data_IF_750166131013
#
_entry.id   IF_750166131013
#
_cell.length_a   1.000
_cell.length_b   1.000
_cell.length_c   1.000
_cell.angle_alpha   90.00
_cell.angle_beta   90.00
_cell.angle_gamma   90.00
#
_symmetry.space_group_name_H-M   'P 1'
#
loop_
_entity.id
_entity.type
_entity.pdbx_description
1 polymer ?
#
# COMPACT_ATOMS: atom_id res chain seq x y z
N UNK A 1 4.27 14.72 2.50
CA UNK A 1 5.92 14.65 1.91
C UNK A 1 6.77 13.32 2.77
N UNK A 2 7.51 13.12 1.51
CA UNK A 2 8.37 11.76 2.35
C UNK A 2 9.93 12.42 2.17
N UNK A 3 10.67 11.74 3.48
CA UNK A 3 11.83 11.64 3.52
C UNK A 3 12.58 10.38 4.23
N UNK A 4 13.48 9.99 3.44
CA UNK A 4 14.29 9.03 3.22
C UNK A 4 15.72 9.17 3.64
N UNK A 5 16.62 8.50 4.57
CA UNK A 5 17.81 8.92 4.98
C UNK A 5 18.44 7.45 5.12
N UNK A 6 19.70 7.43 4.40
CA UNK A 6 20.54 6.39 4.67
C UNK A 6 19.75 5.18 4.42
N UNK A 7 18.91 4.68 4.00
CA UNK A 7 18.27 2.95 3.88
C UNK A 7 19.09 2.42 3.34
N UNK A 8 19.68 1.46 4.13
CA UNK A 8 20.07 -0.06 3.44
C UNK A 8 18.57 -1.53 3.96
N UNK A 9 18.51 -2.35 3.07
CA UNK A 9 18.23 -3.56 2.96
C UNK A 9 19.07 -4.47 2.09
N UNK A 10 19.19 -5.52 3.35
CA UNK A 10 19.99 -6.76 2.20
C UNK A 10 18.62 -8.45 2.93
N UNK A 11 19.30 -8.83 1.99
CA UNK A 11 18.30 -10.01 1.93
C UNK A 11 19.53 -11.34 1.08
N UNK A 12 20.07 -11.86 2.66
CA UNK A 12 21.17 -13.00 2.86
C UNK A 12 22.25 -11.88 2.81
N UNK A 13 23.41 -12.68 1.69
CA UNK A 13 24.17 -11.81 1.35
C UNK A 13 23.97 -10.60 0.40
N UNK A 14 23.18 -11.20 0.02
CA UNK A 14 22.92 -9.61 -1.25
C UNK A 14 22.44 -8.39 -0.68
N UNK A 15 22.83 -7.10 -0.49
CA UNK A 15 22.56 -5.38 -0.50
C UNK A 15 21.93 -5.39 -1.42
N UNK A 16 20.74 -5.17 -1.47
CA UNK A 16 19.61 -4.50 -2.47
C UNK A 16 19.68 -3.14 -2.28
N UNK A 17 19.56 -2.42 -1.25
CA UNK A 17 19.63 -1.01 -1.06
C UNK A 17 20.83 -0.90 -0.18
N UNK A 18 21.68 0.22 -0.89
CA UNK A 18 22.98 0.78 -0.44
C UNK A 18 22.96 2.09 0.38
N UNK A 19 22.36 2.16 0.56
CA UNK A 19 22.22 3.86 1.47
C UNK A 19 21.38 5.10 0.69
N UNK A 20 20.28 4.81 0.57
CA UNK A 20 18.97 5.61 -0.21
C UNK A 20 19.11 6.77 0.68
N UNK A 21 19.00 7.92 -0.29
CA UNK A 21 18.45 9.16 0.59
C UNK A 21 17.21 9.82 -0.82
N UNK A 22 16.41 10.54 -0.04
CA UNK A 22 15.27 10.40 -1.26
C UNK A 22 14.50 11.38 -0.18
N UNK A 23 14.28 12.53 -1.11
CA UNK A 23 13.11 13.79 0.18
C UNK A 23 12.20 13.85 -1.24
N UNK A 24 10.63 13.79 -0.90
CA UNK A 24 9.22 14.05 -1.83
C UNK A 24 8.49 14.76 -1.19
N UNK A 25 8.51 15.91 -2.20
CA UNK A 25 7.50 17.44 -1.68
C UNK A 25 6.36 16.39 -1.28
N UNK A 26 5.19 17.22 -1.06
CA UNK A 26 3.95 17.37 -1.03
C UNK A 26 3.43 17.58 -2.68
N UNK A 27 2.51 17.12 -2.65
CA UNK A 27 1.32 17.04 -4.12
C UNK A 27 2.46 16.66 -5.45
N UNK A 28 3.80 15.84 -4.94
CA UNK A 28 4.97 15.83 -6.12
C UNK A 28 4.95 14.08 -6.74
N UNK A 29 5.32 13.56 -7.86
CA UNK A 29 5.07 12.89 -8.55
C UNK A 29 6.18 12.31 -8.70
N UNK A 30 6.86 11.10 -8.24
CA UNK A 30 8.15 10.73 -8.63
C UNK A 30 8.41 9.72 -9.37
N UNK A 31 8.82 9.09 -10.32
CA UNK A 31 9.19 7.86 -10.67
C UNK A 31 10.80 7.04 -10.20
N UNK A 32 10.34 6.16 -9.80
CA UNK A 32 11.74 5.26 -9.74
C UNK A 32 12.33 4.25 -10.72
N UNK A 33 12.94 4.54 -11.32
CA UNK A 33 13.56 3.99 -12.85
C UNK A 33 14.93 3.22 -12.41
N UNK A 34 14.76 1.98 -13.64
CA UNK A 34 15.84 0.95 -12.99
C UNK A 34 16.13 -0.01 -13.54
N UNK A 35 16.93 -1.18 -13.97
CA UNK A 35 16.88 -2.47 -14.37
C UNK A 35 16.06 -3.05 -13.20
N UNK A 36 15.70 -4.08 -13.66
CA UNK A 36 14.69 -5.20 -13.03
C UNK A 36 16.36 -5.68 -12.09
N UNK A 37 15.82 -6.27 -10.94
CA UNK A 37 16.78 -6.28 -9.56
C UNK A 37 17.29 -5.26 -8.67
N UNK A 38 17.15 -4.25 -9.10
CA UNK A 38 17.63 -3.01 -8.88
C UNK A 38 17.37 -2.25 -7.72
N UNK A 39 16.06 -2.96 -6.87
CA UNK A 39 15.57 -2.54 -5.55
C UNK A 39 14.20 -2.02 -5.43
N UNK A 40 13.75 -1.18 -6.88
CA UNK A 40 12.76 -0.90 -6.57
C UNK A 40 11.35 -1.58 -6.19
N UNK A 41 11.34 -1.99 -5.99
CA UNK A 41 9.97 -2.43 -5.39
C UNK A 41 10.15 -2.41 -3.92
N UNK A 42 11.47 -3.36 -2.98
CA UNK A 42 12.06 -2.61 -1.95
C UNK A 42 12.09 -1.73 -1.93
N UNK A 43 12.53 -0.92 -2.03
CA UNK A 43 12.58 0.94 -1.63
C UNK A 43 10.87 1.25 -1.57
N UNK A 44 10.09 0.82 -2.68
CA UNK A 44 8.48 1.35 -2.30
C UNK A 44 7.84 0.33 -1.48
N UNK A 45 8.27 -0.68 -0.76
CA UNK A 45 7.98 -1.42 0.20
C UNK A 45 8.01 -1.10 1.44
N UNK A 46 9.56 -0.61 1.72
CA UNK A 46 9.98 -0.14 2.40
C UNK A 46 9.41 1.51 3.06
N UNK A 47 9.08 2.33 1.85
CA UNK A 47 8.46 3.69 1.88
C UNK A 47 7.07 3.41 1.94
N UNK A 48 6.08 2.34 1.51
CA UNK A 48 4.76 2.35 1.95
C UNK A 48 4.57 1.44 3.29
N UNK A 49 5.62 1.03 4.30
CA UNK A 49 5.69 0.47 5.12
C UNK A 49 5.60 -1.06 5.45
N UNK A 50 5.51 -1.35 4.29
CA UNK A 50 5.19 -3.18 3.99
C UNK A 50 6.71 -3.75 4.76
N UNK A 51 7.57 -3.42 4.18
CA UNK A 51 8.70 -3.74 4.86
C UNK A 51 9.89 -3.07 6.04
N UNK A 52 10.59 -3.31 6.32
CA UNK A 52 11.67 -2.28 7.66
C UNK A 52 13.07 -2.39 6.71
N UNK A 53 13.49 -1.03 6.66
CA UNK A 53 14.95 -1.43 5.99
C UNK A 53 16.18 -1.60 7.41
N UNK A 54 17.03 -2.38 6.79
CA UNK A 54 18.30 -2.72 7.91
C UNK A 54 18.80 -1.36 8.92
N UNK A 55 19.15 -0.23 8.15
CA UNK A 55 19.21 0.85 9.00
C UNK A 55 18.36 1.56 7.89
N UNK A 56 18.51 3.10 8.21
CA UNK A 56 18.56 4.78 8.03
C UNK A 56 16.83 4.97 8.33
N UNK A 57 16.58 5.31 8.20
CA UNK A 57 15.19 6.11 8.74
C UNK A 57 13.91 6.59 7.74
N UNK A 58 12.47 6.49 7.86
CA UNK A 58 11.72 6.93 6.69
C UNK A 58 10.54 7.87 7.85
N UNK A 59 10.67 9.12 6.99
CA UNK A 59 9.37 9.88 7.74
C UNK A 59 8.11 10.23 6.71
N UNK A 60 7.34 10.17 7.29
CA UNK A 60 6.00 10.72 6.32
C UNK A 60 5.20 11.96 6.72
N UNK A 61 5.11 12.84 6.09
CA UNK A 61 4.44 14.16 6.97
C UNK A 61 5.06 14.26 8.32
N UNK A 62 6.35 14.40 8.56
CA UNK A 62 7.11 14.83 9.81
C UNK A 62 6.60 13.70 11.26
N UNK A 63 6.15 11.90 10.67
CA UNK A 63 6.16 11.73 11.46
C UNK A 63 7.15 10.16 11.05
N UNK A 64 8.33 9.91 12.41
CA UNK A 64 9.29 8.94 11.41
C UNK A 64 8.36 7.52 11.88
N UNK A 65 8.23 6.85 10.45
CA UNK A 65 7.80 5.44 10.61
C UNK A 65 8.27 4.42 11.20
N UNK A 66 9.80 4.53 10.56
CA UNK A 66 10.92 3.31 11.23
C UNK A 66 11.08 3.04 12.28
N UNK A 67 10.20 4.18 13.56
CA UNK A 67 10.60 3.93 14.45
C UNK A 67 9.02 3.37 15.60
N UNK A 68 7.73 3.44 14.51
CA UNK A 68 7.40 3.09 15.14
C UNK A 68 6.91 1.40 15.22
N UNK A 69 6.10 1.19 16.49
CA UNK A 69 5.73 -0.31 16.96
C UNK A 69 4.99 -0.58 16.02
N UNK A 70 4.83 -2.10 15.64
CA UNK A 70 4.35 -2.92 14.26
C UNK A 70 2.48 -2.37 15.24
N UNK A 71 1.75 -2.10 15.90
CA UNK A 71 0.47 -1.43 16.13
C UNK A 71 0.67 -0.27 15.37
N UNK A 72 1.13 0.33 15.56
CA UNK A 72 1.11 2.21 15.35
C UNK A 72 1.35 2.20 13.64
N UNK A 73 2.32 1.16 13.35
CA UNK A 73 2.47 1.17 11.88
C UNK A 73 1.68 0.34 10.95
N UNK A 74 0.89 -0.43 11.47
CA UNK A 74 0.05 -0.74 10.91
C UNK A 74 -1.62 0.14 11.10
N UNK A 75 -1.77 1.02 11.98
CA UNK A 75 -2.89 2.20 12.37
C UNK A 75 -1.95 3.02 10.72
N UNK A 76 -1.09 3.58 11.16
CA UNK A 76 -0.50 4.57 10.04
C UNK A 76 -0.70 4.14 8.48
N UNK A 77 -0.21 3.09 8.39
CA UNK A 77 -0.60 2.89 7.03
C UNK A 77 -2.02 2.84 6.56
N UNK A 78 -2.94 1.83 7.15
CA UNK A 78 -4.36 2.19 7.03
C UNK A 78 -4.67 3.46 6.70
N UNK A 79 -4.63 4.47 7.23
CA UNK A 79 -5.01 6.19 7.51
C UNK A 79 -4.24 6.97 6.74
N UNK A 80 -2.66 6.73 5.94
CA UNK A 80 -2.16 7.23 5.77
C UNK A 80 -1.31 6.94 4.17
N UNK A 81 -1.72 5.62 4.04
CA UNK A 81 -0.88 5.12 2.70
C UNK A 81 -1.39 4.52 1.70
N UNK A 82 -1.99 4.62 0.35
CA UNK A 82 -2.84 4.02 -0.30
C UNK A 82 -1.46 3.31 -1.12
N UNK A 83 -1.51 1.76 -1.45
CA UNK A 83 -0.85 1.19 -2.38
C UNK A 83 -1.77 0.07 -3.59
N UNK A 84 -1.03 0.39 -4.75
CA UNK A 84 -1.58 0.11 -5.50
C UNK A 84 0.08 -1.25 -6.42
N UNK A 85 -0.45 -2.55 -5.81
CA UNK A 85 0.45 -3.41 -6.60
C UNK A 85 0.52 -4.23 -8.10
N UNK A 86 1.28 -4.42 -8.58
CA UNK A 86 1.16 -5.21 -9.87
C UNK A 86 0.41 -6.38 -10.28
N UNK A 87 0.01 -7.06 -9.01
CA UNK A 87 -0.94 -7.89 -9.11
C UNK A 87 -1.75 -7.84 -8.11
N UNK A 88 -3.13 -7.80 -7.89
CA UNK A 88 -4.15 -7.56 -7.14
C UNK A 88 -3.71 -8.19 -5.72
N UNK A 89 -4.02 -8.19 -4.75
CA UNK A 89 -4.00 -8.83 -3.84
C UNK A 89 -5.55 -9.00 -2.71
N UNK A 90 -6.17 -9.29 -3.84
CA UNK A 90 -7.38 -9.43 -3.16
C UNK A 90 -7.69 -10.79 -2.63
N UNK A 91 -8.39 -11.17 -1.55
CA UNK A 91 -8.51 -12.19 -1.06
C UNK A 91 -10.10 -13.08 -1.66
N UNK A 92 -9.53 -14.05 -1.73
CA UNK A 92 -10.72 -15.28 -2.49
C UNK A 92 -11.78 -15.33 -1.99
N UNK A 93 -12.21 -15.70 -0.84
CA UNK A 93 -13.32 -16.06 -0.12
C UNK A 93 -14.40 -15.00 0.04
N UNK A 94 -13.82 -13.55 -0.36
CA UNK A 94 -14.62 -12.62 -0.08
C UNK A 94 -14.80 -11.84 -1.67
N UNK A 95 -16.01 -11.26 -1.56
CA UNK A 95 -16.55 -10.48 -2.88
C UNK A 95 -15.86 -8.80 -3.17
N UNK A 96 -16.40 -8.34 -4.13
CA UNK A 96 -15.56 -7.00 -4.77
C UNK A 96 -15.72 -6.45 -3.43
N UNK A 97 -17.09 -6.07 -3.32
CA UNK A 97 -18.03 -5.41 -2.29
C UNK A 97 -16.61 -5.59 -0.86
N UNK A 98 -16.81 -6.77 -0.40
CA UNK A 98 -16.31 -7.09 0.59
C UNK A 98 -14.73 -6.95 0.78
N UNK A 99 -13.84 -6.53 -0.33
CA UNK A 99 -12.42 -6.71 -0.42
C UNK A 99 -12.38 -5.22 -0.31
N UNK A 100 -13.29 -4.36 -0.83
CA UNK A 100 -13.21 -3.06 -0.32
C UNK A 100 -13.31 -2.37 1.00
N UNK A 101 -14.30 -3.13 1.81
CA UNK A 101 -14.90 -2.76 2.99
C UNK A 101 -14.05 -3.44 4.06
N UNK A 102 -12.92 -4.23 3.74
CA UNK A 102 -11.69 -4.51 5.10
C UNK A 102 -10.93 -3.70 5.49
N UNK A 103 -10.29 -2.40 4.68
CA UNK A 103 -9.64 -1.28 5.08
C UNK A 103 -10.55 -0.44 6.03
N UNK A 104 -11.92 -0.10 5.87
CA UNK A 104 -12.89 0.18 6.47
C UNK A 104 -12.98 -0.62 8.28
N UNK A 105 -12.95 -1.89 8.48
CA UNK A 105 -13.17 -2.46 9.30
C UNK A 105 -11.68 -2.42 10.36
N UNK A 106 -10.60 -2.47 9.25
CA UNK A 106 -9.36 -2.64 9.91
C UNK A 106 -9.51 -0.93 11.07
N UNK A 107 -9.81 0.20 10.33
CA UNK A 107 -10.27 1.44 10.94
C UNK A 107 -11.30 1.22 12.06
N UNK A 108 -12.11 0.68 12.20
CA UNK A 108 -12.61 0.51 13.52
C UNK A 108 -14.13 0.92 13.04
N UNK A 109 -14.62 0.96 11.03
CA UNK A 109 -15.44 1.73 11.20
C UNK A 109 -17.02 0.46 11.19
N UNK A 110 -17.99 1.04 10.99
CA UNK A 110 -18.98 0.20 11.29
C UNK A 110 -19.75 -0.41 9.71
N UNK A 111 -20.35 -1.66 9.90
CA UNK A 111 -20.25 -2.14 8.78
C UNK A 111 -21.20 -1.61 7.56
N UNK A 112 -22.20 -0.48 8.09
CA UNK A 112 -22.79 0.80 7.34
C UNK A 112 -22.51 0.79 7.40
N UNK A 113 -21.42 1.85 7.46
CA UNK A 113 -20.31 3.39 6.87
C UNK A 113 -19.38 2.58 6.05
N UNK A 114 -19.21 1.06 5.85
CA UNK A 114 -17.80 0.66 5.52
C UNK A 114 -18.50 0.11 4.42
N UNK A 115 -20.01 -0.46 4.46
CA UNK A 115 -20.41 -0.72 3.13
C UNK A 115 -20.99 0.41 1.88
N UNK A 116 -21.67 1.49 2.87
CA UNK A 116 -22.10 2.37 2.07
C UNK A 116 -20.60 3.40 0.84
N UNK A 117 -19.65 3.61 1.83
CA UNK A 117 -18.61 3.45 0.90
C UNK A 117 -17.96 2.87 -0.19
N UNK A 118 -18.33 1.45 0.27
CA UNK A 118 -17.49 0.88 -0.69
C UNK A 118 -18.43 0.65 -1.71
N UNK A 119 -19.91 0.75 -1.88
CA UNK A 119 -20.57 0.78 -2.92
C UNK A 119 -20.46 2.51 -3.53
N UNK A 120 -20.24 3.24 -2.98
CA UNK A 120 -19.88 4.30 -3.62
C UNK A 120 -18.28 4.25 -4.44
N UNK A 121 -17.69 3.71 -4.40
CA UNK A 121 -16.33 3.23 -5.25
C UNK A 121 -16.62 2.67 -6.03
N UNK A 122 -17.29 1.69 -5.69
CA UNK A 122 -17.41 0.71 -6.76
C UNK A 122 -18.01 1.40 -8.14
N UNK A 123 -19.53 2.19 -7.77
CA UNK A 123 -20.03 2.74 -8.82
C UNK A 123 -18.92 3.71 -9.40
N UNK A 124 -18.04 4.59 -8.65
CA UNK A 124 -16.93 5.64 -9.05
C UNK A 124 -16.31 4.89 -10.10
N UNK A 125 -15.82 3.65 -9.71
CA UNK A 125 -15.06 2.89 -10.93
C UNK A 125 -15.81 1.99 -12.03
N UNK A 126 -16.82 2.04 -11.80
CA UNK A 126 -17.72 1.79 -13.39
C UNK A 126 -18.00 0.21 -12.55
N UNK A 127 -17.94 -0.35 -11.46
CA UNK A 127 -17.87 -1.78 -11.25
C UNK A 127 -19.25 -1.71 -10.22
N UNK A 128 -20.16 -1.16 -10.08
CA UNK A 128 -21.34 -1.08 -9.39
C UNK A 128 -22.33 -3.15 -9.64
N UNK A 129 -21.95 -3.23 -11.08
CA UNK A 129 -22.53 -4.76 -11.35
C UNK A 129 -21.86 -6.14 -11.30
N UNK A 130 -20.94 -5.29 -10.20
CA UNK A 130 -19.79 -6.65 -10.04
C UNK A 130 -19.51 -6.90 -8.35
N UNK A 131 -20.68 -5.77 -7.43
CA UNK A 131 -19.90 -5.75 -6.10
C UNK A 131 -20.22 -6.85 -5.35
N UNK A 132 -20.81 -8.29 -6.22
CA UNK A 132 -21.34 -9.36 -5.76
C UNK A 132 -20.18 -10.66 -6.30
N UNK A 133 -19.51 -9.89 -6.93
CA UNK A 133 -18.99 -11.36 -7.63
C UNK A 133 -17.29 -11.30 -7.36
N UNK A 134 -16.68 -12.53 -6.84
CA UNK A 134 -15.49 -13.18 -6.53
C UNK A 134 -14.80 -13.11 -7.17
N UNK A 135 -13.25 -12.42 -6.64
CA UNK A 135 -11.88 -12.42 -7.97
C UNK A 135 -11.73 -13.15 -8.61
N UNK A 136 -12.20 -14.48 -9.05
CA UNK A 136 -12.23 -15.59 -9.95
C UNK A 136 -13.10 -15.30 -10.64
N UNK A 137 -14.29 -14.60 -10.59
CA UNK A 137 -14.99 -14.00 -11.51
C UNK A 137 -15.01 -12.70 -12.18
N UNK A 138 -13.87 -12.04 -11.47
CA UNK A 138 -13.77 -10.74 -12.22
C UNK A 138 -12.60 -10.58 -13.46
N UNK A 139 -12.18 -9.70 -14.29
CA UNK A 139 -11.08 -9.37 -15.16
C UNK A 139 -9.78 -9.24 -14.33
N UNK A 140 -9.04 -9.57 -15.13
CA UNK A 140 -7.54 -9.03 -14.28
C UNK A 140 -8.00 -7.26 -14.03
N UNK A 141 -8.58 -6.47 -15.17
CA UNK A 141 -8.82 -5.19 -15.17
C UNK A 141 -9.93 -4.66 -13.80
N UNK A 142 -10.73 -5.48 -13.86
CA UNK A 142 -11.81 -5.19 -12.67
C UNK A 142 -10.63 -5.47 -11.44
N UNK A 143 -10.36 -6.47 -11.05
CA UNK A 143 -8.99 -7.12 -9.97
C UNK A 143 -8.73 -5.91 -9.65
N UNK A 144 -8.36 -4.81 -10.54
CA UNK A 144 -7.20 -3.96 -10.38
C UNK A 144 -7.59 -2.58 -10.21
N UNK A 145 -9.24 -2.77 -10.40
CA UNK A 145 -9.70 -1.55 -9.74
C UNK A 145 -10.79 -1.60 -8.63
N UNK A 146 -10.44 -3.02 -7.88
CA UNK A 146 -11.24 -3.21 -6.79
C UNK A 146 -9.88 -3.42 -5.65
#
# INVERSE_FOLDING_TARGET
MINIQGITKSFGNLQVLKGIDLHIGKGEIVSIVGPSGAGKTTLLQIIGTLDRPDSGSVTVDGINVSGLSTNKLSDFRNRHIGFVFQFHQLLPEFTALENIMIPAFIAGKGRSEAKARAEELLQFLGLADRANHKPNELSGGEKQRV
#
